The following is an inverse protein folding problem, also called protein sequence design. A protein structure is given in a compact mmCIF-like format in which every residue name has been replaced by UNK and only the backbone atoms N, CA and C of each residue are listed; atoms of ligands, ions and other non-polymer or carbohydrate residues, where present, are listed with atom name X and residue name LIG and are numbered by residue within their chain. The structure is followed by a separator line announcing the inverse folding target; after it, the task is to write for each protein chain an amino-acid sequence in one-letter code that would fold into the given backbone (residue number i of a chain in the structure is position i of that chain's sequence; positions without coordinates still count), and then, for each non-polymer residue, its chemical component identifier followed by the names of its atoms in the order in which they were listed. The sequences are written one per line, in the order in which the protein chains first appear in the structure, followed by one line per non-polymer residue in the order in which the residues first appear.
data_IF_208111581198
#
_entry.id   IF_208111581198
#
_cell.length_a   1.000
_cell.length_b   1.000
_cell.length_c   1.000
_cell.angle_alpha   90.00
_cell.angle_beta   90.00
_cell.angle_gamma   90.00
#
_symmetry.space_group_name_H-M   'P 1'
#
loop_
_entity.id
_entity.type
_entity.pdbx_description
1 polymer ?
#
# COMPACT_ATOMS: atom_id res chain seq x y z
N UNK A 1 50.37 26.43 35.94
CA UNK A 1 52.17 26.05 36.00
C UNK A 1 52.47 25.02 36.48
N UNK A 2 53.43 24.07 36.06
CA UNK A 2 53.79 23.06 36.19
C UNK A 2 54.64 22.61 37.70
N UNK A 3 53.93 21.32 37.80
CA UNK A 3 55.24 20.39 38.81
C UNK A 3 54.85 19.24 39.39
N UNK A 4 54.39 18.31 38.30
CA UNK A 4 55.26 17.03 38.72
C UNK A 4 56.31 16.64 40.04
N UNK A 5 56.75 15.42 40.28
CA UNK A 5 56.44 13.85 40.09
C UNK A 5 57.40 13.32 41.48
N UNK A 6 56.86 11.92 41.78
CA UNK A 6 57.45 11.36 42.47
C UNK A 6 56.45 10.14 42.27
N UNK A 7 56.28 8.78 41.72
CA UNK A 7 57.58 7.63 42.10
C UNK A 7 56.86 6.71 43.08
N UNK A 8 56.68 5.11 43.53
CA UNK A 8 56.82 4.61 44.12
C UNK A 8 56.73 2.88 43.38
N UNK A 9 57.46 2.06 43.74
CA UNK A 9 57.05 1.23 42.71
C UNK A 9 57.20 -0.27 43.63
N UNK A 10 56.07 -1.36 43.43
CA UNK A 10 55.85 -2.35 43.17
C UNK A 10 54.98 -3.62 42.52
N UNK A 11 55.80 -4.49 42.57
CA UNK A 11 55.77 -5.56 41.60
C UNK A 11 55.16 -6.63 42.28
N UNK A 12 53.84 -7.13 41.50
CA UNK A 12 54.13 -9.04 41.26
C UNK A 12 53.57 -9.31 40.15
N UNK A 13 54.34 -10.35 39.77
CA UNK A 13 53.69 -10.69 38.30
C UNK A 13 52.51 -11.76 38.90
N UNK A 14 51.60 -12.24 37.70
CA UNK A 14 50.90 -13.90 37.80
C UNK A 14 50.73 -13.84 36.38
N UNK A 15 51.27 -14.76 35.22
CA UNK A 15 50.88 -15.19 34.09
C UNK A 15 49.56 -15.96 33.87
N UNK A 16 49.21 -15.61 33.36
CA UNK A 16 48.41 -16.50 32.40
C UNK A 16 47.26 -16.69 31.81
N UNK A 17 46.78 -16.79 30.61
CA UNK A 17 45.49 -15.98 29.53
C UNK A 17 44.40 -16.83 29.76
N UNK A 18 43.21 -16.18 29.40
CA UNK A 18 42.04 -16.81 28.84
C UNK A 18 41.39 -16.13 27.65
N UNK A 19 41.15 -16.19 26.71
CA UNK A 19 40.65 -15.46 25.31
C UNK A 19 39.32 -15.49 25.82
N UNK A 20 38.47 -14.43 25.71
CA UNK A 20 37.10 -13.85 26.20
C UNK A 20 37.23 -14.23 24.25
N UNK A 21 36.14 -14.93 24.19
CA UNK A 21 35.47 -14.59 22.47
C UNK A 21 34.45 -13.18 22.56
N UNK A 22 34.42 -12.85 21.15
CA UNK A 22 33.97 -11.67 21.06
C UNK A 22 32.78 -12.62 20.60
N UNK A 23 31.36 -12.05 21.55
CA UNK A 23 30.21 -12.40 21.43
C UNK A 23 29.65 -12.24 20.28
N UNK A 24 29.86 -12.53 19.20
CA UNK A 24 28.82 -11.99 17.91
C UNK A 24 27.54 -12.08 17.88
N UNK A 25 27.01 -11.02 18.58
CA UNK A 25 25.71 -10.70 18.71
C UNK A 25 24.99 -10.78 16.82
N UNK A 26 24.32 -12.28 16.82
CA UNK A 26 23.48 -12.92 15.58
C UNK A 26 22.62 -11.78 16.41
N UNK A 27 22.30 -10.57 15.53
CA UNK A 27 20.69 -10.74 15.54
C UNK A 27 19.97 -11.60 14.77
N UNK A 28 19.29 -12.11 15.81
CA UNK A 28 18.60 -13.39 15.36
C UNK A 28 17.26 -12.55 14.69
N UNK A 29 17.37 -12.66 13.41
CA UNK A 29 16.23 -12.42 12.82
C UNK A 29 14.90 -12.72 13.04
N UNK A 30 13.94 -11.82 14.25
CA UNK A 30 12.50 -12.00 14.43
C UNK A 30 12.16 -12.28 13.11
N UNK A 31 12.15 -13.85 12.67
CA UNK A 31 11.05 -14.13 11.60
C UNK A 31 9.58 -14.22 12.04
N UNK A 32 8.67 -13.18 12.52
CA UNK A 32 7.60 -13.24 12.77
C UNK A 32 6.51 -13.80 11.76
N UNK A 33 6.77 -15.41 11.30
CA UNK A 33 6.02 -15.29 10.24
C UNK A 33 4.43 -15.42 10.37
N UNK A 34 3.72 -15.25 9.37
CA UNK A 34 2.13 -14.42 9.64
C UNK A 34 1.75 -16.10 8.62
N UNK A 35 1.59 -17.07 9.21
CA UNK A 35 0.69 -18.52 8.40
C UNK A 35 0.12 -18.02 7.21
N UNK A 36 -0.82 -16.98 7.45
CA UNK A 36 -1.93 -16.37 6.33
C UNK A 36 -1.08 -16.15 4.96
N UNK A 37 -0.18 -15.16 5.99
CA UNK A 37 0.74 -14.32 4.98
C UNK A 37 1.90 -15.83 3.82
N UNK A 38 2.33 -16.40 4.08
CA UNK A 38 3.18 -17.02 4.32
C UNK A 38 2.46 -18.39 3.20
N UNK A 39 1.04 -18.71 3.18
CA UNK A 39 0.09 -19.90 2.25
C UNK A 39 -0.12 -18.81 1.10
N UNK A 40 -0.45 -17.54 1.40
CA UNK A 40 -1.08 -16.81 0.46
C UNK A 40 0.61 -16.61 -0.69
N UNK A 41 1.74 -16.11 -0.22
CA UNK A 41 2.85 -16.53 -0.78
C UNK A 41 2.79 -17.81 -1.90
N UNK A 42 2.69 -18.60 -1.21
CA UNK A 42 3.15 -19.99 -1.62
C UNK A 42 2.26 -20.02 -2.55
N UNK A 43 0.67 -19.88 -2.68
CA UNK A 43 0.01 -19.49 -3.70
C UNK A 43 -0.12 -19.09 -4.74
N UNK A 44 0.41 -17.95 -4.67
CA UNK A 44 0.60 -16.95 -5.74
C UNK A 44 2.08 -17.02 -6.58
N UNK A 45 2.96 -17.80 -5.97
CA UNK A 45 3.74 -18.23 -6.80
C UNK A 45 4.22 -19.38 -7.47
N UNK A 46 3.10 -20.15 -7.16
CA UNK A 46 2.68 -21.80 -7.27
C UNK A 46 1.92 -21.69 -8.73
N UNK A 47 1.18 -20.21 -9.14
CA UNK A 47 0.11 -20.26 -10.10
C UNK A 47 1.12 -18.92 -11.47
N UNK A 48 0.96 -19.92 -12.09
CA UNK A 48 1.71 -19.30 -13.46
C UNK A 48 0.80 -17.94 -14.52
N UNK A 49 -0.06 -17.56 -13.60
CA UNK A 49 -1.12 -16.49 -13.76
C UNK A 49 -0.96 -15.35 -13.15
N UNK A 50 -0.30 -15.80 -12.00
CA UNK A 50 -0.28 -14.68 -10.56
C UNK A 50 -1.10 -15.16 -9.33
N UNK A 51 -1.71 -16.03 -9.49
CA UNK A 51 -2.73 -16.49 -8.66
C UNK A 51 -3.16 -15.56 -7.67
N UNK A 52 -4.15 -14.51 -7.78
CA UNK A 52 -4.69 -13.84 -7.16
C UNK A 52 -6.44 -14.32 -7.32
N UNK A 53 -6.76 -15.02 -8.59
CA UNK A 53 -7.85 -15.27 -8.76
C UNK A 53 -7.95 -16.79 -8.08
N UNK A 54 -7.39 -17.62 -7.46
CA UNK A 54 -6.90 -18.62 -6.93
C UNK A 54 -7.01 -18.65 -5.87
N UNK A 55 -6.50 -17.64 -5.09
CA UNK A 55 -6.55 -17.01 -3.60
C UNK A 55 -8.39 -16.50 -3.45
N UNK A 56 -8.48 -16.07 -4.13
CA UNK A 56 -10.45 -15.58 -4.12
C UNK A 56 -10.73 -17.16 -3.94
N UNK A 57 -10.84 -18.04 -5.17
CA UNK A 57 -11.46 -18.89 -5.16
C UNK A 57 -11.44 -20.04 -4.13
N UNK A 58 -9.98 -19.81 -3.35
CA UNK A 58 -9.90 -20.57 -1.59
C UNK A 58 -9.99 -19.56 -0.76
N UNK A 59 -10.77 -18.71 -0.91
CA UNK A 59 -10.97 -18.02 0.46
C UNK A 59 -9.59 -17.64 1.32
N UNK A 60 -8.28 -17.47 0.56
CA UNK A 60 -7.33 -16.84 0.96
C UNK A 60 -6.94 -15.93 0.74
N UNK A 61 -8.23 -14.75 1.14
CA UNK A 61 -7.38 -13.13 1.56
C UNK A 61 -7.28 -12.40 2.61
N UNK A 62 -6.10 -12.52 3.29
CA UNK A 62 -5.65 -12.07 4.70
C UNK A 62 -5.57 -10.76 4.47
N UNK A 63 -5.91 -9.85 2.81
CA UNK A 63 -5.75 -8.61 2.81
C UNK A 63 -6.99 -7.76 3.33
N UNK A 64 -8.08 -8.60 2.92
CA UNK A 64 -9.57 -8.22 3.10
C UNK A 64 -10.11 -8.01 4.21
N UNK A 65 -10.60 -6.87 4.52
CA UNK A 65 -11.21 -6.42 6.15
C UNK A 65 -12.30 -6.18 6.53
N UNK A 66 -13.06 -7.25 5.33
CA UNK A 66 -14.46 -7.46 5.82
C UNK A 66 -15.19 -6.13 5.55
N UNK A 67 -15.21 -5.31 5.66
CA UNK A 67 -15.46 -4.03 5.87
C UNK A 67 -14.72 -2.89 5.22
N UNK A 68 -15.39 -1.36 4.84
CA UNK A 68 -14.80 -0.67 4.44
C UNK A 68 -13.83 0.03 5.15
N UNK A 69 -12.64 0.93 4.49
CA UNK A 69 -11.26 1.35 4.86
C UNK A 69 -11.70 2.46 5.90
N UNK A 70 -11.35 2.51 6.93
CA UNK A 70 -11.69 3.57 8.27
C UNK A 70 -11.35 4.89 7.79
N UNK A 71 -10.85 5.33 7.42
CA UNK A 71 -10.09 6.50 6.90
C UNK A 71 -10.89 7.22 5.42
N UNK A 72 -11.27 6.43 4.71
CA UNK A 72 -11.63 6.36 3.08
C UNK A 72 -13.24 6.79 3.66
N UNK A 73 -14.28 6.30 4.60
CA UNK A 73 -15.17 6.40 5.08
C UNK A 73 -15.12 8.01 5.52
N UNK A 74 -14.06 8.02 6.66
CA UNK A 74 -14.23 9.29 7.34
C UNK A 74 -14.09 10.24 6.27
N UNK A 75 -13.17 10.41 5.25
CA UNK A 75 -13.16 11.36 4.27
C UNK A 75 -14.62 11.33 3.30
N UNK A 76 -14.98 10.26 3.02
CA UNK A 76 -15.95 10.56 2.44
C UNK A 76 -16.95 11.35 3.34
N UNK A 77 -17.15 10.87 4.56
CA UNK A 77 -18.41 11.92 5.23
C UNK A 77 -18.33 13.06 5.85
N UNK A 78 -16.67 13.40 5.77
CA UNK A 78 -16.61 14.99 5.83
C UNK A 78 -16.31 15.62 4.53
N UNK A 79 -16.56 15.47 3.39
CA UNK A 79 -16.51 15.78 2.32
C UNK A 79 -15.21 16.24 1.55
N UNK A 80 -14.35 15.47 1.89
CA UNK A 80 -12.91 15.68 1.86
C UNK A 80 -12.54 14.95 0.15
N UNK A 81 -12.85 13.79 -0.05
CA UNK A 81 -13.23 13.08 -1.29
C UNK A 81 -13.44 14.56 -2.62
N UNK A 82 -12.91 13.96 -4.04
CA UNK A 82 -13.29 14.41 -4.74
C UNK A 82 -14.26 13.72 -5.21
N UNK A 83 -15.51 14.76 -5.75
CA UNK A 83 -17.14 14.46 -6.56
C UNK A 83 -16.24 13.80 -8.06
N UNK A 84 -17.25 13.46 -8.51
CA UNK A 84 -17.02 12.56 -10.27
C UNK A 84 -17.33 11.63 -9.94
N UNK A 85 -15.94 11.23 -10.60
CA UNK A 85 -15.57 9.55 -11.48
C UNK A 85 -14.39 9.27 -10.65
N UNK A 86 -14.65 8.26 -9.62
CA UNK A 86 -13.58 7.22 -8.47
C UNK A 86 -13.20 6.12 -9.87
N UNK A 87 -12.12 5.73 -9.11
CA UNK A 87 -11.19 4.38 -9.29
C UNK A 87 -10.52 3.34 -7.87
N UNK A 88 -10.94 2.57 -7.45
CA UNK A 88 -10.62 1.93 -7.41
C UNK A 88 -9.65 0.10 -7.56
N UNK A 89 -8.58 0.78 -8.08
CA UNK A 89 -7.29 -0.34 -8.57
C UNK A 89 -6.89 -1.85 -7.51
N UNK A 90 -7.59 -2.98 -8.19
CA UNK A 90 -7.62 -4.29 -7.19
C UNK A 90 -8.54 -4.17 -6.41
N UNK A 91 -9.39 -3.79 -6.32
CA UNK A 91 -10.70 -3.56 -5.58
C UNK A 91 -11.09 -5.27 -4.56
N UNK A 92 -10.75 -5.86 -4.81
CA UNK A 92 -10.98 -7.29 -3.96
C UNK A 92 -12.26 -7.44 -4.01
N UNK A 93 -12.96 -7.21 -2.63
CA UNK A 93 -14.23 -7.48 -2.33
C UNK A 93 -15.27 -6.34 -2.81
N UNK A 94 -14.38 -5.44 -2.81
CA UNK A 94 -14.76 -4.12 -3.54
C UNK A 94 -15.84 -3.27 -1.90
N UNK A 95 -15.47 -3.33 -0.56
CA UNK A 95 -15.86 -2.36 0.51
C UNK A 95 -15.96 -1.27 0.03
N UNK A 96 -14.46 -0.88 -0.44
CA UNK A 96 -14.27 0.45 -0.41
C UNK A 96 -15.29 1.22 -1.62
N UNK A 97 -15.10 0.68 -2.71
CA UNK A 97 -15.80 0.79 -3.63
C UNK A 97 -17.32 1.17 -3.16
N UNK A 98 -18.62 0.79 -2.70
CA UNK A 98 -19.47 0.66 -2.40
C UNK A 98 -19.76 1.74 -1.29
N UNK A 99 -18.74 1.81 -0.36
CA UNK A 99 -19.00 2.69 0.88
C UNK A 99 -18.38 4.77 0.41
N UNK A 100 -17.75 4.90 -0.66
CA UNK A 100 -17.84 6.30 -1.22
C UNK A 100 -18.55 6.58 -2.95
N UNK A 101 -19.41 5.28 -3.01
CA UNK A 101 -20.31 5.18 -3.85
C UNK A 101 -21.51 6.40 -3.33
N UNK A 102 -21.40 7.36 -4.24
CA UNK A 102 -23.01 8.43 -3.82
C UNK A 102 -23.52 9.12 -5.34
N UNK A 103 -24.82 9.81 -4.86
CA UNK A 103 -25.57 10.85 -6.21
C UNK A 103 -24.34 11.42 -7.25
N UNK A 104 -23.19 11.83 -5.88
CA UNK A 104 -22.28 12.68 -6.73
C UNK A 104 -20.62 12.26 -7.04
N UNK A 105 -20.50 11.07 -6.57
CA UNK A 105 -19.40 10.17 -6.97
C UNK A 105 -19.89 8.60 -7.38
N UNK A 106 -19.32 8.53 -8.98
CA UNK A 106 -19.44 7.37 -9.47
C UNK A 106 -18.32 6.63 -9.27
N UNK A 107 -18.25 5.65 -8.68
CA UNK A 107 -16.48 4.14 -8.35
C UNK A 107 -16.78 3.59 -8.97
N UNK A 108 -15.75 3.43 -10.35
CA UNK A 108 -15.43 2.21 -10.73
C UNK A 108 -14.26 1.39 -9.88
N UNK A 109 -14.70 0.19 -8.88
CA UNK A 109 -13.52 -0.87 -8.47
C UNK A 109 -13.48 -1.73 -10.06
N UNK A 110 -11.89 -2.01 -10.10
CA UNK A 110 -11.32 -3.19 -11.18
C UNK A 110 -10.43 -4.04 -10.32
N UNK A 111 -10.91 -5.34 -10.79
CA UNK A 111 -10.01 -6.00 -10.13
C UNK A 111 -9.68 -7.32 -11.64
N UNK A 112 -8.39 -8.14 -11.28
CA UNK A 112 -7.70 -8.85 -12.27
C UNK A 112 -8.85 -10.42 -12.24
N UNK A 113 -9.07 -10.59 -11.12
CA UNK A 113 -9.85 -12.10 -10.70
C UNK A 113 -11.74 -12.18 -10.84
N UNK A 114 -12.07 -12.34 -11.29
CA UNK A 114 -13.27 -12.51 -11.81
C UNK A 114 -14.27 -13.54 -10.57
N UNK A 115 -13.02 -14.34 -9.36
CA UNK A 115 -13.69 -14.55 -8.14
C UNK A 115 -14.05 -13.15 -7.15
N UNK A 116 -12.78 -12.49 -7.22
CA UNK A 116 -13.02 -11.18 -6.61
C UNK A 116 -14.54 -10.69 -7.12
N UNK A 117 -14.57 -9.65 -7.92
CA UNK A 117 -15.60 -9.46 -8.40
C UNK A 117 -17.37 -9.68 -8.54
N UNK A 118 -16.95 -11.22 -8.58
CA UNK A 118 -18.23 -12.22 -7.92
C UNK A 118 -18.32 -12.10 -6.53
N UNK A 119 -17.58 -12.04 -5.55
CA UNK A 119 -17.59 -11.64 -4.57
C UNK A 119 -18.15 -10.18 -3.54
N UNK A 120 -17.30 -8.92 -4.96
CA UNK A 120 -17.80 -7.62 -4.92
C UNK A 120 -19.20 -7.75 -4.88
N UNK A 121 -19.41 -8.58 -6.17
CA UNK A 121 -21.29 -7.91 -6.34
C UNK A 121 -21.96 -9.09 -5.41
N UNK A 122 -21.74 -9.74 -4.50
CA UNK A 122 -22.32 -10.18 -3.81
C UNK A 122 -22.57 -9.20 -2.10
N UNK A 123 -21.25 -8.73 -1.77
CA UNK A 123 -21.04 -8.08 -0.67
C UNK A 123 -22.15 -6.67 -1.06
N UNK A 124 -22.20 -5.91 -2.10
CA UNK A 124 -22.63 -4.56 -2.05
C UNK A 124 -24.21 -5.08 -2.39
N UNK A 125 -24.60 -6.15 -3.32
CA UNK A 125 -26.15 -6.48 -2.80
C UNK A 125 -26.43 -6.50 -1.67
N UNK A 126 -25.84 -7.02 -0.49
CA UNK A 126 -26.51 -7.03 1.09
C UNK A 126 -26.44 -5.95 1.49
N UNK A 127 -25.21 -4.85 1.17
CA UNK A 127 -24.80 -2.95 1.62
C UNK A 127 -26.07 -2.28 1.31
N UNK A 128 -26.60 -2.66 -0.47
CA UNK A 128 -27.25 -1.53 -0.86
C UNK A 128 -28.39 -2.32 -1.81
N UNK A 129 -29.42 -1.49 -1.64
CA UNK A 129 -30.88 -1.99 -1.98
C UNK A 129 -30.93 -1.76 -3.60
N UNK A 130 -30.17 -0.45 -3.98
CA UNK A 130 -29.99 -0.17 -5.63
C UNK A 130 -28.79 0.08 -6.30
N UNK A 131 -27.80 -0.10 -6.92
CA UNK A 131 -26.92 -0.32 -7.60
C UNK A 131 -26.49 1.07 -8.37
N UNK A 132 -26.80 2.72 -7.79
CA UNK A 132 -26.87 3.04 -8.93
C UNK A 132 -25.71 4.25 -8.94
N UNK A 133 -24.56 4.25 -8.38
CA UNK A 133 -23.57 5.16 -8.29
C UNK A 133 -21.90 4.01 -8.32
N UNK A 134 -22.15 2.71 -8.59
CA UNK A 134 -20.78 2.02 -8.83
C UNK A 134 -20.71 1.02 -9.72
N UNK A 135 -19.43 0.39 -10.22
CA UNK A 135 -19.65 -0.60 -11.22
C UNK A 135 -18.25 -1.34 -10.79
N UNK A 136 -18.58 -2.90 -11.21
CA UNK A 136 -17.41 -3.77 -10.98
C UNK A 136 -17.26 -3.89 -12.10
N UNK A 137 -15.53 -4.08 -12.23
CA UNK A 137 -15.05 -4.55 -13.57
C UNK A 137 -13.73 -5.87 -13.09
N UNK A 138 -14.19 -6.72 -14.02
CA UNK A 138 -12.86 -7.83 -14.27
C UNK A 138 -12.47 -7.30 -15.34
N UNK A 139 -11.06 -6.66 -14.82
CA UNK A 139 -10.22 -5.96 -15.88
C UNK A 139 -8.44 -6.38 -15.81
N UNK A 140 -7.58 -6.26 -16.12
CA UNK A 140 -6.59 -6.04 -15.71
C UNK A 140 -5.96 -4.15 -16.08
N UNK A 141 -5.46 -3.80 -14.62
CA UNK A 141 -5.48 -2.26 -14.84
C UNK A 141 -4.24 -2.29 -15.52
N UNK A 142 -3.61 -2.89 -15.78
CA UNK A 142 -2.18 -2.13 -16.67
C UNK A 142 -2.36 -2.25 -18.26
N UNK A 143 -3.70 -2.99 -18.73
CA UNK A 143 -3.66 -3.29 -20.37
C UNK A 143 -5.27 -2.66 -20.24
N UNK A 144 -5.71 -2.48 -19.59
CA UNK A 144 -7.68 -1.49 -19.73
C UNK A 144 -7.66 0.12 -20.04
N UNK A 145 -8.29 0.27 -20.69
CA UNK A 145 -8.24 1.67 -21.32
C UNK A 145 -9.96 2.12 -21.51
N UNK A 146 -9.92 3.17 -20.12
CA UNK A 146 -11.15 3.52 -20.25
C UNK A 146 -11.54 4.61 -21.50
N UNK A 147 -12.74 4.69 -22.17
CA UNK A 147 -12.92 6.38 -22.94
C UNK A 147 -13.38 7.70 -21.59
N UNK A 148 -13.69 7.14 -20.37
CA UNK A 148 -13.74 8.53 -19.28
C UNK A 148 -12.37 8.46 -18.66
N UNK A 149 -11.84 9.24 -18.57
CA UNK A 149 -10.95 9.22 -16.71
C UNK A 149 -11.30 9.96 -15.53
N UNK A 150 -10.60 9.70 -14.74
CA UNK A 150 -11.03 9.78 -13.19
C UNK A 150 -10.77 11.32 -12.69
N UNK A 151 -11.70 11.57 -11.99
CA UNK A 151 -11.10 13.15 -11.01
C UNK A 151 -10.69 12.35 -9.37
N UNK A 152 -10.98 11.02 -9.45
CA UNK A 152 -10.25 9.99 -7.49
C UNK A 152 -9.60 9.07 -8.42
N UNK A 153 -8.38 8.69 -8.19
CA UNK A 153 -7.75 7.48 -7.59
C UNK A 153 -7.91 7.18 -6.37
N UNK A 154 -8.17 6.41 -5.80
CA UNK A 154 -8.02 5.17 -4.18
C UNK A 154 -7.01 4.53 -4.22
N UNK A 155 -5.69 4.21 -3.93
CA UNK A 155 -5.15 2.93 -3.82
C UNK A 155 -4.54 2.71 -2.64
N UNK A 156 -5.10 1.23 -2.37
CA UNK A 156 -4.58 0.60 -0.93
C UNK A 156 -4.79 -0.60 -1.47
N UNK A 157 -3.52 -1.31 -0.61
CA UNK A 157 -3.30 -2.89 -0.71
C UNK A 157 -3.22 -2.84 -2.22
N UNK A 158 -3.07 -2.18 -3.19
CA UNK A 158 -2.29 -2.50 -4.51
C UNK A 158 -1.27 -2.39 -4.94
N UNK A 159 -0.64 -1.26 -4.64
CA UNK A 159 0.75 -0.75 -5.23
C UNK A 159 1.73 -1.76 -4.19
N UNK A 160 1.15 -2.35 -3.40
CA UNK A 160 2.25 -3.29 -2.69
C UNK A 160 2.05 -4.79 -2.72
N UNK A 161 0.58 -4.70 -3.89
CA UNK A 161 1.01 -6.29 -4.55
C UNK A 161 1.28 -6.28 -5.51
N UNK A 162 2.01 -5.18 -6.40
CA UNK A 162 2.46 -5.49 -7.82
C UNK A 162 3.63 -6.00 -7.56
N UNK A 163 4.39 -6.43 -8.60
CA UNK A 163 5.89 -6.58 -8.47
C UNK A 163 6.86 -5.18 -8.55
N UNK A 164 7.98 -5.40 -7.41
CA UNK A 164 8.52 -3.80 -7.68
C UNK A 164 8.90 -3.25 -9.10
N UNK A 165 9.23 -4.18 -10.11
CA UNK A 165 9.25 -3.63 -11.63
C UNK A 165 8.54 -2.98 -11.92
N UNK A 166 7.02 -3.37 -11.90
CA UNK A 166 5.73 -2.82 -12.53
C UNK A 166 5.47 -1.40 -11.67
N UNK A 167 5.81 -1.13 -11.10
CA UNK A 167 5.75 0.31 -9.83
C UNK A 167 5.78 1.64 -10.93
N UNK A 168 6.57 1.73 -11.50
CA UNK A 168 7.12 2.66 -12.81
C UNK A 168 5.96 2.66 -13.66
N UNK A 169 5.58 1.35 -14.46
CA UNK A 169 4.64 1.21 -14.99
C UNK A 169 3.25 1.34 -14.41
N UNK A 170 2.72 1.45 -13.20
CA UNK A 170 1.99 1.48 -11.89
C UNK A 170 1.34 3.50 -12.47
N UNK A 171 2.60 4.12 -12.38
CA UNK A 171 2.61 5.47 -12.16
C UNK A 171 2.33 6.21 -13.41
N UNK A 172 2.90 5.42 -14.58
CA UNK A 172 2.59 6.10 -15.93
C UNK A 172 1.25 5.54 -15.75
N UNK A 173 0.49 4.23 -15.28
CA UNK A 173 -1.31 4.06 -15.69
C UNK A 173 -2.21 4.98 -14.76
N UNK A 174 -1.14 5.21 -13.64
CA UNK A 174 -1.96 6.47 -12.87
C UNK A 174 -2.10 7.30 -13.66
N UNK A 175 -1.44 8.05 -13.85
CA UNK A 175 -1.08 9.87 -14.93
C UNK A 175 -2.20 9.29 -15.83
N UNK A 176 -1.99 8.45 -16.68
CA UNK A 176 -3.04 8.24 -17.93
C UNK A 176 -4.42 7.68 -17.55
N UNK A 177 -4.97 7.56 -16.69
CA UNK A 177 -6.54 7.20 -15.65
C UNK A 177 -6.43 8.61 -15.33
N UNK A 178 -6.06 8.95 -14.69
CA UNK A 178 -6.46 10.34 -13.79
C UNK A 178 -6.42 11.83 -14.87
N UNK A 179 -7.82 12.41 -14.42
CA UNK A 179 -8.03 14.05 -15.01
C UNK A 179 -6.56 14.86 -14.91
N UNK A 180 -6.05 16.00 -15.91
CA UNK A 180 -5.50 16.96 -15.46
C UNK A 180 -5.62 17.44 -13.72
N UNK A 181 -6.48 17.86 -13.52
CA UNK A 181 -6.78 18.45 -12.46
C UNK A 181 -7.30 17.10 -11.26
N UNK A 182 -7.46 15.78 -11.94
CA UNK A 182 -7.62 14.25 -10.47
C UNK A 182 -6.94 14.52 -9.99
N UNK A 183 -7.32 13.27 -9.00
CA UNK A 183 -6.09 13.84 -7.33
C UNK A 183 -5.95 11.70 -6.88
N UNK A 184 -5.09 11.54 -6.96
CA UNK A 184 -4.77 10.27 -6.54
C UNK A 184 -4.41 10.53 -5.04
N UNK A 185 -5.40 9.36 -4.59
CA UNK A 185 -4.99 9.08 -3.10
C UNK A 185 -4.72 7.87 -2.52
N UNK A 186 -2.97 7.36 -1.53
CA UNK A 186 -2.81 6.22 -1.74
C UNK A 186 -3.01 6.17 -0.18
N UNK A 187 -3.32 4.96 0.43
CA UNK A 187 -2.86 4.11 1.74
C UNK A 187 -1.16 3.56 1.31
N UNK A 188 0.24 4.21 1.54
CA UNK A 188 0.79 3.98 1.56
C UNK A 188 1.50 2.75 2.64
N UNK A 189 1.48 1.70 2.24
CA UNK A 189 1.06 0.79 3.47
C UNK A 189 1.83 -0.68 2.48
N UNK A 190 2.40 -2.19 3.02
CA UNK A 190 2.67 -1.72 4.22
C UNK A 190 3.96 -0.67 4.69
N UNK A 191 3.99 0.23 5.21
CA UNK A 191 5.94 0.33 5.83
C UNK A 191 6.24 -0.07 6.84
N UNK A 192 7.16 -0.59 6.86
CA UNK A 192 8.11 -2.25 7.18
C UNK A 192 9.27 -2.72 6.82
N UNK A 193 10.00 -3.42 7.84
CA UNK A 193 11.13 -3.41 7.22
C UNK A 193 11.13 -5.39 6.60
N UNK A 194 10.02 -5.67 6.91
CA UNK A 194 10.44 -6.90 6.16
C UNK A 194 10.87 -7.39 4.56
N UNK A 195 11.31 -8.48 4.66
CA UNK A 195 11.64 -8.99 3.13
C UNK A 195 10.71 -9.99 2.35
N UNK A 196 10.74 -9.80 0.74
CA UNK A 196 9.89 -10.39 0.38
C UNK A 196 8.19 -9.52 0.22
N UNK A 197 7.29 -10.66 -0.52
CA UNK A 197 6.22 -10.21 -0.69
C UNK A 197 5.06 -11.50 -2.08
N UNK A 198 4.10 -10.96 -2.56
CA UNK A 198 3.38 -9.94 -1.98
C UNK A 198 2.59 -9.88 -0.12
N UNK A 199 2.38 -8.81 0.49
CA UNK A 199 2.48 -7.47 0.03
C UNK A 199 3.97 -7.02 -0.05
N UNK A 200 4.66 -6.29 -1.34
CA UNK A 200 5.84 -6.14 -0.38
C UNK A 200 5.88 -4.77 0.58
N UNK A 201 7.14 -4.31 1.20
CA UNK A 201 7.24 -3.52 2.07
C UNK A 201 7.17 -2.03 0.83
N UNK A 202 7.04 -0.83 1.57
CA UNK A 202 7.14 0.47 0.58
C UNK A 202 7.42 1.41 1.48
N UNK A 203 7.54 2.55 0.99
CA UNK A 203 8.00 3.93 1.86
C UNK A 203 7.61 4.77 0.84
N UNK A 204 7.50 5.56 1.61
CA UNK A 204 6.84 7.33 1.01
C UNK A 204 7.80 7.53 -0.19
N UNK A 205 9.01 7.35 -0.20
CA UNK A 205 10.37 6.99 -1.10
C UNK A 205 10.04 6.58 -2.65
N UNK A 206 9.22 5.13 -2.07
CA UNK A 206 9.19 4.56 -3.30
C UNK A 206 7.81 5.08 -3.94
N UNK A 207 6.94 5.53 -3.47
CA UNK A 207 5.90 6.18 -4.20
C UNK A 207 6.16 7.69 -5.20
N UNK A 208 7.05 8.60 -4.24
CA UNK A 208 8.06 9.54 -5.05
C UNK A 208 9.02 9.09 -6.04
N UNK A 209 9.48 8.76 -6.07
CA UNK A 209 10.52 7.88 -7.04
C UNK A 209 10.04 7.90 -8.31
N UNK A 210 8.49 6.74 -8.23
CA UNK A 210 7.84 6.75 -9.20
C UNK A 210 6.99 7.37 -9.88
N UNK A 211 6.53 8.67 -8.89
CA UNK A 211 5.57 9.40 -9.07
C UNK A 211 6.22 10.92 -9.61
N UNK A 212 7.05 10.72 -9.30
CA UNK A 212 7.76 12.50 -9.59
C UNK A 212 8.49 12.39 -11.47
N UNK A 213 8.73 11.44 -11.25
CA UNK A 213 9.04 11.29 -13.34
C UNK A 213 7.39 11.59 -13.66
N UNK A 214 6.79 11.34 -13.28
CA UNK A 214 5.13 11.06 -14.27
C UNK A 214 4.80 12.88 -13.98
N UNK A 215 5.38 13.63 -13.16
CA UNK A 215 4.87 14.86 -13.10
C UNK A 215 3.82 15.39 -12.19
N UNK A 216 3.73 13.99 -10.86
CA UNK A 216 2.74 13.72 -9.72
C UNK A 216 3.56 14.24 -8.51
N UNK A 217 3.01 14.86 -8.03
CA UNK A 217 3.76 15.36 -6.92
C UNK A 217 2.55 15.32 -5.39
N UNK A 218 3.04 14.99 -4.65
CA UNK A 218 2.33 14.81 -2.78
C UNK A 218 1.89 16.65 -2.51
N UNK A 219 0.34 16.77 -2.30
CA UNK A 219 0.20 17.83 -1.85
C UNK A 219 0.14 17.81 -0.26
N UNK A 220 0.22 16.41 0.12
CA UNK A 220 0.33 16.37 2.02
C UNK A 220 0.76 14.66 1.84
N UNK A 221 2.06 14.26 2.80
CA UNK A 221 1.46 13.03 3.59
C UNK A 221 1.15 13.02 4.87
N UNK A 222 0.40 12.54 5.79
CA UNK A 222 -0.24 12.40 7.11
C UNK A 222 0.05 10.67 7.07
N UNK A 223 0.09 10.90 8.81
CA UNK A 223 -0.17 9.53 9.80
C UNK A 223 -1.85 8.82 9.72
N UNK A 224 -2.11 7.79 8.97
CA UNK A 224 -3.09 7.32 9.52
C UNK A 224 -3.95 7.45 10.89
N UNK A 225 -4.53 8.53 11.40
CA UNK A 225 -4.91 8.00 12.90
C UNK A 225 -6.04 7.01 13.03
N UNK A 226 -6.96 6.52 11.77
CA UNK A 226 -7.76 5.81 12.17
C UNK A 226 -7.23 4.18 11.49
N UNK A 227 -6.14 3.97 11.58
CA UNK A 227 -5.78 2.50 11.19
C UNK A 227 -5.90 1.65 12.01
N UNK A 228 -6.03 0.54 11.81
CA UNK A 228 -6.81 -0.34 12.42
C UNK A 228 -5.79 -1.51 13.02
N UNK A 229 -5.87 -1.81 14.04
CA UNK A 229 -4.59 -2.02 15.45
C UNK A 229 -3.45 -2.97 14.43
N UNK A 230 -3.77 -3.69 13.49
CA UNK A 230 -2.67 -4.57 12.78
C UNK A 230 -2.00 -3.75 11.90
N UNK A 231 -3.02 -2.22 11.33
CA UNK A 231 -1.79 -1.66 10.34
C UNK A 231 -1.77 -0.26 11.00
N UNK A 232 -1.68 -0.27 12.08
CA UNK A 232 -1.57 1.28 13.22
C UNK A 232 0.16 1.34 13.00
N UNK A 233 0.48 2.58 12.68
CA UNK A 233 1.73 2.95 12.40
C UNK A 233 2.73 2.23 11.54
N UNK A 234 2.12 1.77 10.59
CA UNK A 234 2.79 1.48 9.26
C UNK A 234 1.95 1.45 7.84
N UNK A 235 1.08 2.54 7.88
CA UNK A 235 0.44 3.25 6.80
C UNK A 235 0.29 4.54 6.87
N UNK A 236 0.63 5.55 5.60
CA UNK A 236 0.43 7.00 5.66
C UNK A 236 -0.67 7.76 4.90
N UNK A 237 -1.56 8.32 5.28
CA UNK A 237 -2.43 8.57 3.69
C UNK A 237 -1.54 9.71 3.03
N UNK A 238 -1.14 9.63 1.61
CA UNK A 238 -0.70 10.60 0.74
C UNK A 238 -2.01 10.77 -0.39
N UNK A 239 -1.79 12.39 -0.69
CA UNK A 239 -2.88 13.02 -1.23
C UNK A 239 -1.70 13.25 -2.31
N UNK A 240 -2.10 13.29 -3.47
CA UNK A 240 -0.69 13.48 -4.69
C UNK A 240 -1.88 14.33 -6.03
N UNK A 241 -1.37 15.47 -6.60
CA UNK A 241 -1.60 15.80 -8.13
C UNK A 241 -0.85 16.35 -8.69
N UNK A 242 -1.27 16.74 -10.18
CA UNK A 242 -0.15 16.65 -11.11
C UNK A 242 0.21 18.06 -10.78
N UNK A 243 1.33 18.22 -10.91
CA UNK A 243 2.27 19.83 -10.74
C UNK A 243 1.70 20.17 -12.39
N UNK A 244 1.21 21.63 -11.53
CA UNK A 244 1.16 22.47 -12.62
C UNK A 244 2.30 22.92 -13.54
N UNK A 245 2.95 22.50 -14.63
CA UNK A 245 3.83 23.38 -15.10
C UNK A 245 3.22 24.72 -15.49
N UNK A 246 3.98 25.51 -14.76
CA UNK A 246 3.37 27.09 -14.72
C UNK A 246 4.95 27.13 -15.98
N UNK A 247 3.97 27.06 -17.27
CA UNK A 247 4.75 27.82 -18.57
C UNK A 247 5.22 28.68 -18.70
N UNK A 248 6.71 29.09 -18.28
CA UNK A 248 7.06 30.24 -18.36
C UNK A 248 6.44 31.14 -19.60
N UNK A 249 5.73 32.17 -19.47
CA UNK A 249 5.33 32.52 -20.44
C UNK A 249 6.19 34.22 -20.22
#
# INVERSE_FOLDING_TARGET
MRTHLSTCCGLLFNTFPLTSPLSRLTMARSNTSKPKVDKLQQLLHSDPSGGWDKCWEKGMTPWDLGQPTPILVHLHQTGTLPKGRALIPGCGSGHDVVAIASPERFVVGLDVSENAIKQATKVAVFIIKSAENFAFLEADFFSWRPTQLFDLIFDYTFFCAIEPEMRSRWASKIRDLLKPDGELITLIFPISDHEGGPPYKVSVSNYEEVLHPMGIRAESIVENHLAIPPRRGREKLGRWKRSICKSLL
#
